data_IF_361409141475
#
_entry.id   IF_361409141475
#
_cell.length_a   1.000
_cell.length_b   1.000
_cell.length_c   1.000
_cell.angle_alpha   90.00
_cell.angle_beta   90.00
_cell.angle_gamma   90.00
#
_symmetry.space_group_name_H-M   'P 1'
#
loop_
_entity.id
_entity.type
_entity.pdbx_description
1 polymer ?
#
# COMPACT_ATOMS: atom_id res chain seq x y z
N UNK A 1 14.96 9.43 -17.32
CA UNK A 1 16.15 9.25 -18.48
C UNK A 1 16.22 7.71 -18.73
N UNK A 2 14.85 7.08 -19.38
CA UNK A 2 15.03 5.95 -19.81
C UNK A 2 15.79 5.71 -21.18
N UNK A 3 16.10 4.59 -22.00
CA UNK A 3 16.62 4.35 -23.10
C UNK A 3 15.72 4.62 -23.91
N UNK A 4 15.42 5.79 -24.97
CA UNK A 4 14.61 5.72 -26.32
C UNK A 4 15.04 4.61 -27.13
N UNK A 5 13.78 3.46 -27.16
CA UNK A 5 13.77 2.71 -28.26
C UNK A 5 12.47 3.02 -29.05
N UNK A 6 12.70 3.22 -30.32
CA UNK A 6 11.79 3.94 -31.43
C UNK A 6 10.57 3.58 -31.26
N UNK A 7 10.26 1.92 -31.46
CA UNK A 7 8.99 1.22 -31.67
C UNK A 7 8.11 1.52 -30.33
N UNK A 8 9.15 1.20 -29.16
CA UNK A 8 8.05 1.71 -28.26
C UNK A 8 7.49 2.73 -27.59
N UNK A 9 8.18 3.44 -28.00
CA UNK A 9 7.62 5.20 -28.28
C UNK A 9 6.40 5.09 -28.83
N UNK A 10 6.34 4.68 -30.77
CA UNK A 10 5.26 4.62 -31.33
C UNK A 10 3.94 3.91 -30.86
N UNK A 11 4.24 3.01 -30.15
CA UNK A 11 3.45 2.18 -29.42
C UNK A 11 2.48 2.66 -28.84
N UNK A 12 3.29 3.20 -27.43
CA UNK A 12 2.63 4.04 -26.65
C UNK A 12 1.91 5.97 -26.72
N UNK A 13 2.71 5.69 -28.50
CA UNK A 13 2.23 7.06 -28.45
C UNK A 13 0.69 7.24 -28.99
N UNK A 14 0.50 6.18 -29.90
CA UNK A 14 -0.80 5.76 -30.30
C UNK A 14 -1.73 5.42 -29.36
N UNK A 15 -1.36 4.50 -28.13
CA UNK A 15 -2.12 4.31 -27.37
C UNK A 15 -2.33 5.06 -26.29
N UNK A 16 -1.49 6.20 -26.09
CA UNK A 16 -1.42 7.22 -24.52
C UNK A 16 -3.07 8.50 -25.81
N UNK A 17 -2.50 8.92 -26.93
CA UNK A 17 -3.32 9.83 -27.64
C UNK A 17 -4.70 8.98 -27.74
N UNK A 18 -4.99 7.87 -27.85
CA UNK A 18 -6.14 7.09 -27.96
C UNK A 18 -6.96 6.93 -26.75
N UNK A 19 -6.47 6.71 -25.75
CA UNK A 19 -6.89 6.52 -24.07
C UNK A 19 -6.96 7.83 -23.64
N UNK A 20 -6.24 8.22 -23.59
CA UNK A 20 -5.63 10.22 -22.65
C UNK A 20 -5.79 10.96 -23.49
N UNK A 21 -5.87 10.86 -24.57
CA UNK A 21 -5.98 12.39 -25.51
C UNK A 21 -4.89 13.39 -25.49
N UNK A 22 -3.94 12.68 -25.03
CA UNK A 22 -2.23 13.68 -24.40
C UNK A 22 -1.22 13.25 -25.51
N UNK A 23 -0.27 14.12 -25.55
CA UNK A 23 0.86 13.61 -26.50
C UNK A 23 2.13 13.59 -25.01
N UNK A 24 2.96 11.94 -25.91
CA UNK A 24 4.15 11.55 -24.70
C UNK A 24 4.87 12.35 -24.22
N UNK A 25 5.31 13.86 -25.00
CA UNK A 25 6.07 14.40 -24.89
C UNK A 25 5.76 15.35 -23.45
N UNK A 26 4.82 15.13 -23.08
CA UNK A 26 4.65 16.49 -22.07
C UNK A 26 4.64 15.49 -20.52
N UNK A 27 4.26 14.26 -20.45
CA UNK A 27 4.02 13.24 -19.33
C UNK A 27 5.32 12.04 -19.47
N UNK A 28 5.79 11.93 -17.91
CA UNK A 28 6.43 10.69 -17.71
C UNK A 28 6.12 9.53 -17.92
N UNK A 29 5.88 8.89 -18.65
CA UNK A 29 5.11 7.67 -18.96
C UNK A 29 6.65 6.42 -18.24
N UNK A 30 5.61 5.25 -17.73
CA UNK A 30 6.63 4.43 -17.17
C UNK A 30 5.96 3.03 -18.71
N UNK A 31 6.38 3.04 -19.20
CA UNK A 31 6.18 1.62 -20.28
C UNK A 31 7.31 0.94 -20.12
N UNK A 32 6.90 -0.35 -19.26
CA UNK A 32 7.61 -1.53 -19.15
C UNK A 32 7.51 -2.63 -20.16
N UNK A 33 7.73 -1.90 -21.59
CA UNK A 33 8.19 -2.85 -22.81
C UNK A 33 9.21 -4.21 -22.21
N UNK A 34 8.65 -5.11 -22.21
CA UNK A 34 9.66 -6.38 -21.85
C UNK A 34 10.03 -6.85 -22.99
N UNK A 35 11.55 -5.89 -23.38
CA UNK A 35 12.28 -6.04 -24.43
C UNK A 35 13.09 -7.19 -23.84
N UNK A 36 13.33 -8.17 -24.37
CA UNK A 36 14.10 -9.37 -24.12
C UNK A 36 15.74 -9.36 -23.66
N UNK A 37 16.16 -7.78 -24.13
CA UNK A 37 17.63 -7.75 -24.12
C UNK A 37 17.93 -5.87 -23.27
N UNK A 38 17.13 -5.90 -22.20
CA UNK A 38 17.47 -4.74 -21.03
C UNK A 38 17.28 -5.29 -20.07
N UNK A 39 18.16 -5.16 -19.32
CA UNK A 39 18.78 -5.50 -18.23
C UNK A 39 18.42 -4.59 -17.32
N UNK A 40 17.54 -3.47 -17.36
CA UNK A 40 16.78 -2.63 -16.42
C UNK A 40 15.08 -3.35 -16.37
N UNK A 41 14.88 -3.90 -17.33
CA UNK A 41 13.48 -4.53 -17.25
C UNK A 41 13.43 -5.90 -16.40
N UNK A 42 15.02 -6.14 -16.87
CA UNK A 42 14.93 -7.46 -15.69
C UNK A 42 15.18 -7.08 -14.00
N UNK A 43 15.53 -6.35 -13.86
CA UNK A 43 15.92 -5.65 -12.80
C UNK A 43 14.16 -5.27 -12.30
N UNK A 44 13.78 -4.32 -12.85
CA UNK A 44 12.05 -3.72 -12.39
C UNK A 44 11.70 -5.28 -11.80
N UNK A 45 11.34 -6.08 -13.01
CA UNK A 45 10.33 -7.68 -12.98
C UNK A 45 10.57 -8.46 -11.73
N UNK A 46 12.39 -8.13 -11.33
CA UNK A 46 12.16 -9.27 -9.69
C UNK A 46 12.46 -7.82 -9.03
N UNK A 47 12.67 -6.41 -8.71
CA UNK A 47 12.59 -5.88 -8.29
C UNK A 47 10.93 -5.40 -7.03
N UNK A 48 10.34 -5.44 -7.88
CA UNK A 48 9.30 -5.28 -7.20
C UNK A 48 8.82 -6.33 -6.44
N UNK A 49 8.75 -7.37 -6.70
CA UNK A 49 8.47 -8.91 -5.60
C UNK A 49 9.87 -9.50 -4.23
N UNK A 50 11.12 -8.66 -4.60
CA UNK A 50 12.09 -8.70 -3.23
C UNK A 50 11.61 -7.57 -2.69
N UNK A 51 11.07 -6.39 -2.89
CA UNK A 51 10.66 -5.25 -1.96
C UNK A 51 9.92 -5.84 -0.93
N UNK A 52 8.70 -6.75 -1.56
CA UNK A 52 7.67 -7.01 -1.23
C UNK A 52 7.87 -8.15 0.27
N UNK A 53 8.64 -8.65 -0.57
CA UNK A 53 9.56 -9.30 -0.03
C UNK A 53 10.19 -9.29 1.38
N UNK A 54 10.93 -8.46 1.16
CA UNK A 54 12.00 -7.90 2.69
C UNK A 54 10.52 -7.12 3.27
N UNK A 55 9.53 -6.34 3.27
CA UNK A 55 8.70 -5.74 3.70
C UNK A 55 8.21 -6.84 4.79
N UNK A 56 7.72 -7.78 4.48
CA UNK A 56 6.99 -9.32 5.26
C UNK A 56 7.99 -9.87 5.95
N UNK A 57 9.26 -10.01 5.59
CA UNK A 57 10.36 -10.55 6.36
C UNK A 57 10.55 -9.53 7.91
N UNK A 58 10.73 -8.31 7.64
CA UNK A 58 10.77 -6.83 8.02
C UNK A 58 9.71 -7.31 9.65
N UNK A 59 8.76 -7.33 8.60
CA UNK A 59 7.28 -7.21 9.88
C UNK A 59 7.24 -8.45 10.96
N UNK A 60 7.58 -9.95 10.22
CA UNK A 60 7.61 -11.17 10.99
C UNK A 60 9.02 -10.95 11.58
N UNK A 61 9.82 -10.46 11.58
CA UNK A 61 10.94 -10.10 12.11
C UNK A 61 10.71 -9.82 13.47
N UNK A 62 9.81 -8.16 13.07
CA UNK A 62 9.59 -7.44 14.32
C UNK A 62 8.59 -7.83 15.09
N UNK A 63 7.48 -8.84 14.78
CA UNK A 63 6.42 -9.20 15.67
C UNK A 63 6.44 -10.47 16.49
N UNK A 64 7.90 -11.20 15.88
CA UNK A 64 8.93 -12.53 16.49
C UNK A 64 9.71 -12.02 18.01
N UNK A 65 10.19 -10.76 17.28
CA UNK A 65 11.34 -9.84 18.08
C UNK A 65 10.45 -9.33 19.45
N UNK A 66 9.24 -8.58 19.07
CA UNK A 66 8.66 -8.04 20.28
C UNK A 66 7.60 -9.41 21.20
N UNK A 67 6.98 -10.47 20.75
CA UNK A 67 6.91 -11.76 21.21
C UNK A 67 7.18 -11.73 22.27
N UNK A 68 8.75 -12.65 21.46
CA UNK A 68 10.12 -12.89 22.39
C UNK A 68 10.38 -12.25 23.78
N UNK A 69 10.43 -10.58 23.36
CA UNK A 69 10.55 -9.84 24.35
C UNK A 69 9.47 -9.21 25.19
N UNK A 70 8.88 -9.69 25.25
CA UNK A 70 7.89 -9.32 26.12
C UNK A 70 7.77 -10.68 27.31
N UNK A 71 8.38 -12.03 26.70
CA UNK A 71 8.67 -13.17 28.06
C UNK A 71 9.90 -13.19 28.73
N UNK A 72 11.04 -11.90 28.12
CA UNK A 72 11.69 -11.58 28.86
C UNK A 72 11.68 -10.40 30.26
N UNK A 73 11.32 -9.48 29.88
CA UNK A 73 10.85 -7.60 30.36
C UNK A 73 9.69 -8.30 31.06
N UNK A 74 8.99 -9.70 31.68
CA UNK A 74 7.87 -8.91 32.99
C UNK A 74 7.77 -8.28 34.31
N UNK A 75 9.05 -8.10 34.79
CA UNK A 75 9.94 -8.01 35.69
C UNK A 75 9.63 -6.54 35.79
N UNK A 76 10.11 -5.45 34.64
CA UNK A 76 10.30 -3.97 35.31
C UNK A 76 9.67 -3.19 34.37
N UNK A 77 8.79 -3.58 33.52
CA UNK A 77 7.72 -2.71 33.02
C UNK A 77 6.24 -2.47 34.02
N UNK A 78 5.84 -1.24 34.39
CA UNK A 78 4.34 -1.41 34.40
C UNK A 78 3.52 -2.10 34.00
N UNK A 79 2.38 -2.61 34.49
CA UNK A 79 1.56 -3.18 34.01
C UNK A 79 0.46 -2.91 32.78
N UNK A 80 0.47 -0.94 33.16
CA UNK A 80 0.03 -0.14 32.13
C UNK A 80 0.93 0.14 31.05
N UNK A 81 1.89 0.04 30.52
CA UNK A 81 2.48 0.06 30.06
C UNK A 81 2.63 -0.71 28.62
N UNK A 82 2.86 -2.28 29.36
CA UNK A 82 2.53 -3.79 28.83
C UNK A 82 1.89 -3.42 28.00
N UNK A 83 0.04 -2.97 28.26
CA UNK A 83 -0.97 -3.63 27.79
C UNK A 83 -1.34 -2.39 26.86
N UNK A 84 -0.64 -0.74 26.90
CA UNK A 84 -0.84 -0.14 25.75
C UNK A 84 0.19 -0.67 24.11
N UNK A 85 1.51 -1.39 24.65
CA UNK A 85 2.00 -1.60 24.11
C UNK A 85 1.74 -2.59 23.01
N UNK A 86 1.42 -3.91 23.60
CA UNK A 86 0.32 -4.74 23.37
C UNK A 86 -0.99 -4.40 22.29
N UNK A 87 -1.49 -3.29 22.61
CA UNK A 87 -3.02 -3.10 21.77
C UNK A 87 -2.30 -2.26 20.57
N UNK A 88 -1.42 -1.27 20.45
CA UNK A 88 -0.61 -0.56 19.61
C UNK A 88 -0.23 -1.84 18.39
N UNK A 89 0.80 -2.84 18.91
CA UNK A 89 1.45 -3.80 18.06
C UNK A 89 0.30 -4.58 17.34
N UNK A 90 -0.75 -4.92 18.26
CA UNK A 90 -2.07 -5.39 17.83
C UNK A 90 -2.82 -4.71 16.28
N UNK A 91 -2.56 -3.68 16.81
CA UNK A 91 -3.58 -2.53 15.77
C UNK A 91 -2.56 -2.42 14.21
N UNK A 92 -1.32 -2.10 14.79
CA UNK A 92 -0.05 -2.19 13.18
C UNK A 92 -0.31 -3.31 12.97
N UNK A 93 -0.35 -5.03 13.33
CA UNK A 93 -0.39 -5.60 12.46
C UNK A 93 -1.90 -5.77 11.66
N UNK A 94 -2.97 -5.63 12.22
CA UNK A 94 -4.20 -5.73 11.62
C UNK A 94 -4.12 -4.39 10.30
N UNK A 95 -3.72 -3.23 10.96
CA UNK A 95 -3.10 -2.41 9.71
C UNK A 95 -2.08 -2.25 8.91
N UNK A 96 -1.60 -3.23 8.64
CA UNK A 96 -0.67 -3.89 8.05
C UNK A 96 -1.15 -4.85 7.20
N UNK A 97 -2.07 -5.90 7.48
CA UNK A 97 -2.48 -7.30 6.81
C UNK A 97 -3.97 -6.68 6.50
N UNK A 98 -4.87 -5.93 6.61
CA UNK A 98 -6.04 -5.77 5.96
C UNK A 98 -5.76 -4.87 4.39
N UNK A 99 -4.56 -3.81 4.32
CA UNK A 99 -4.55 -3.06 3.60
C UNK A 99 -3.54 -3.84 2.76
N UNK A 100 -2.72 -4.55 2.75
CA UNK A 100 -2.19 -5.92 2.16
C UNK A 100 -3.04 -6.84 1.58
N UNK A 101 -4.20 -7.65 1.77
CA UNK A 101 -4.97 -8.35 0.86
C UNK A 101 -6.32 -7.58 0.50
N UNK A 102 -5.81 -5.93 0.20
CA UNK A 102 -7.26 -5.12 -0.41
C UNK A 102 -6.31 -5.04 -1.61
N UNK A 103 -4.98 -4.32 -1.69
CA UNK A 103 -3.87 -4.15 -2.18
C UNK A 103 -3.53 -4.97 -3.07
N UNK A 104 -3.18 -6.46 -2.35
CA UNK A 104 -2.36 -7.65 -3.03
C UNK A 104 -3.47 -8.34 -4.29
N UNK A 105 -4.51 -8.26 -3.66
CA UNK A 105 -5.50 -8.69 -4.90
C UNK A 105 -5.54 -8.18 -6.37
N UNK A 106 -5.75 -6.86 -6.50
CA UNK A 106 -5.81 -5.65 -7.74
C UNK A 106 -4.25 -5.57 -8.28
N UNK A 107 -3.00 -5.98 -7.66
CA UNK A 107 -2.10 -5.69 -7.98
C UNK A 107 -1.74 -7.45 -8.74
N UNK A 108 -1.88 -8.51 -8.17
CA UNK A 108 -1.96 -10.19 -8.81
C UNK A 108 -2.94 -9.44 -9.96
N UNK A 109 -3.86 -9.07 -10.11
CA UNK A 109 -4.81 -8.74 -11.40
C UNK A 109 -3.91 -7.84 -12.31
N UNK A 110 -3.82 -7.23 -12.19
CA UNK A 110 -2.74 -6.08 -12.97
C UNK A 110 -1.42 -7.56 -13.49
N UNK A 111 -0.68 -7.23 -12.32
CA UNK A 111 0.55 -8.45 -12.64
C UNK A 111 0.13 -9.85 -13.91
N UNK A 112 -1.09 -10.25 -13.53
CA UNK A 112 -1.68 -11.15 -14.86
C UNK A 112 -1.67 -10.80 -15.60
N UNK A 113 -2.35 -9.96 -15.84
CA UNK A 113 -2.65 -9.10 -17.84
C UNK A 113 -1.64 -9.22 -18.68
N UNK A 114 -0.28 -9.02 -18.20
CA UNK A 114 0.07 -9.07 -18.85
C UNK A 114 1.18 -10.57 -19.55
N UNK A 115 0.51 -11.80 -18.39
CA UNK A 115 1.00 -13.18 -18.42
C UNK A 115 -0.15 -13.44 -19.33
N UNK A 116 -1.46 -12.76 -19.34
CA UNK A 116 -2.37 -13.46 -20.37
C UNK A 116 -2.53 -13.33 -21.61
N UNK A 117 -1.76 -12.25 -22.19
CA UNK A 117 -1.72 -11.24 -23.30
C UNK A 117 -2.97 -10.64 -23.63
N UNK A 118 -3.21 -10.83 -22.57
CA UNK A 118 -4.89 -9.34 -22.46
C UNK A 118 -4.72 -7.66 -22.82
N UNK A 119 -4.59 -7.09 -23.86
CA UNK A 119 -4.78 -6.27 -24.58
C UNK A 119 -5.87 -5.19 -23.65
N UNK A 120 -5.41 -4.85 -22.32
CA UNK A 120 -6.87 -4.09 -21.67
C UNK A 120 -5.86 -2.44 -21.62
N UNK A 121 -6.37 -1.34 -21.86
CA UNK A 121 -5.88 -0.23 -21.62
C UNK A 121 -6.95 -0.01 -20.80
N UNK A 122 -6.54 -0.28 -19.46
CA UNK A 122 -6.97 0.72 -18.30
C UNK A 122 -6.33 1.83 -17.72
N UNK A 123 -7.38 2.58 -17.21
CA UNK A 123 -7.10 3.97 -16.41
C UNK A 123 -6.41 3.73 -15.19
N UNK A 124 -4.91 3.45 -15.18
CA UNK A 124 -4.16 3.35 -13.82
C UNK A 124 -4.49 4.50 -13.43
N UNK A 125 -4.36 6.15 -13.92
CA UNK A 125 -4.23 7.05 -13.21
C UNK A 125 -5.09 6.47 -11.90
N UNK A 126 -6.82 6.41 -12.46
CA UNK A 126 -7.81 6.14 -11.18
C UNK A 126 -7.63 5.61 -10.10
N UNK A 127 -6.34 4.32 -10.44
CA UNK A 127 -6.13 3.45 -9.37
C UNK A 127 -5.22 3.87 -8.47
N UNK A 128 -3.98 4.60 -9.14
CA UNK A 128 -3.43 5.72 -8.45
C UNK A 128 -3.63 6.65 -7.12
N UNK A 129 -4.82 7.18 -7.65
CA UNK A 129 -5.67 8.35 -6.93
C UNK A 129 -6.11 7.37 -5.95
N UNK A 130 -6.35 6.15 -5.88
CA UNK A 130 -7.32 5.53 -5.16
C UNK A 130 -6.08 4.96 -4.21
N UNK A 131 -4.99 3.94 -4.65
CA UNK A 131 -3.60 4.30 -4.02
C UNK A 131 -3.54 5.56 -2.93
N UNK A 132 -3.65 6.45 -2.86
CA UNK A 132 -3.15 7.92 -2.30
C UNK A 132 -4.09 8.24 -1.19
N UNK A 133 -5.32 7.46 -1.24
CA UNK A 133 -6.36 7.50 0.07
C UNK A 133 -5.67 6.38 1.51
N UNK A 134 -5.32 5.45 0.63
CA UNK A 134 -4.76 4.82 1.62
C UNK A 134 -4.41 4.90 2.90
N UNK A 135 -3.59 6.36 3.47
CA UNK A 135 -2.69 6.58 4.35
C UNK A 135 -3.76 6.88 5.22
N UNK A 136 -5.19 7.34 4.55
CA UNK A 136 -6.07 7.95 5.46
C UNK A 136 -6.86 7.10 6.15
N UNK A 137 -7.34 5.98 5.15
CA UNK A 137 -8.03 4.99 5.47
C UNK A 137 -7.09 4.07 6.89
N UNK A 138 -5.80 4.05 6.35
CA UNK A 138 -5.14 3.41 6.97
C UNK A 138 -5.14 3.96 8.62
N UNK A 139 -5.23 5.33 8.68
CA UNK A 139 -5.44 6.27 10.23
C UNK A 139 -6.72 5.73 10.63
N UNK A 140 -7.98 5.80 9.85
CA UNK A 140 -9.02 5.50 10.43
C UNK A 140 -9.35 3.87 10.94
N UNK A 141 -8.68 3.17 10.57
CA UNK A 141 -8.64 1.87 11.35
C UNK A 141 -8.42 1.47 12.39
N UNK A 142 -6.67 2.74 12.38
CA UNK A 142 -5.94 2.53 13.39
C UNK A 142 -7.18 2.89 14.88
N UNK A 143 -7.84 4.44 14.45
CA UNK A 143 -8.30 5.14 15.34
C UNK A 143 -10.04 4.21 15.25
N UNK A 144 -10.46 3.11 14.90
CA UNK A 144 -11.60 2.79 14.84
C UNK A 144 -10.95 1.07 15.63
N UNK A 145 -9.90 0.82 15.77
CA UNK A 145 -9.43 -1.03 16.19
C UNK A 145 -8.83 -0.52 18.22
N UNK A 146 -7.96 0.92 17.97
CA UNK A 146 -8.07 1.50 19.49
C UNK A 146 -8.49 1.62 20.60
N UNK A 147 -8.92 0.74 21.77
CA UNK A 147 -9.94 1.09 22.13
C UNK A 147 -10.09 2.94 23.01
N UNK A 148 -9.01 2.96 23.70
CA UNK A 148 -8.63 4.05 23.94
C UNK A 148 -9.26 5.52 22.82
N UNK A 149 -9.15 5.02 21.91
CA UNK A 149 -9.22 6.62 20.56
C UNK A 149 -10.50 6.40 20.33
N UNK A 150 -11.62 5.19 20.12
CA UNK A 150 -12.75 5.15 20.41
C UNK A 150 -13.75 5.53 21.45
N UNK A 151 -12.89 5.73 22.83
CA UNK A 151 -14.01 6.09 23.93
C UNK A 151 -14.05 7.87 23.51
N UNK A 152 -12.92 8.24 23.33
CA UNK A 152 -12.64 9.35 22.65
C UNK A 152 -13.67 10.08 21.77
N UNK A 153 -13.87 9.16 20.72
CA UNK A 153 -14.27 9.62 19.79
C UNK A 153 -16.34 9.36 19.98
N UNK A 154 -16.40 8.48 20.76
CA UNK A 154 -17.74 8.30 21.88
C UNK A 154 -18.14 9.53 22.84
N UNK A 155 -17.05 10.00 23.08
CA UNK A 155 -17.11 11.00 24.17
C UNK A 155 -17.68 12.49 23.16
N UNK A 156 -16.52 12.55 22.02
CA UNK A 156 -16.84 13.75 21.35
C UNK A 156 -18.63 13.86 20.84
N UNK A 157 -18.74 12.70 20.11
CA UNK A 157 -20.39 12.61 19.53
C UNK A 157 -21.32 12.97 20.21
N UNK A 158 -21.18 12.13 22.01
CA UNK A 158 -22.12 12.65 23.07
C UNK A 158 -22.08 14.59 23.20
N UNK A 159 -20.86 15.05 23.24
CA UNK A 159 -20.79 15.95 23.83
C UNK A 159 -21.66 16.91 22.64
N UNK A 160 -21.21 16.67 20.94
CA UNK A 160 -21.38 17.27 20.05
C UNK A 160 -23.29 16.74 19.91
N UNK A 161 -23.86 16.02 20.77
CA UNK A 161 -25.11 15.63 20.48
C UNK A 161 -25.85 16.50 21.78
N UNK A 162 -25.21 16.89 23.11
CA UNK A 162 -25.84 17.74 23.59
C UNK A 162 -25.27 19.17 23.03
N UNK A 163 -24.71 19.43 22.68
CA UNK A 163 -24.48 20.52 21.82
C UNK A 163 -25.54 21.28 21.06
N UNK A 164 -26.23 20.24 20.67
CA UNK A 164 -26.95 20.62 19.47
C UNK A 164 -28.34 20.20 20.08
N UNK A 165 -28.58 19.88 21.21
CA UNK A 165 -30.04 19.79 22.05
C UNK A 165 -30.21 20.78 23.22
N UNK A 166 -29.22 21.86 22.69
CA UNK A 166 -29.80 23.10 23.42
C UNK A 166 -29.54 24.93 23.03
#
# INVERSE_FOLDING_TARGET
MGEENPKSDEYLRDEMFHVYGFDIETIPYYAAIISKSNIKSFLMMIGMPTIVLINYIAIFFCAFRIKFHKNSQMVFYSAQYQKINQILFRTLLAQVIVPTFIFFLPVILIYAIPFANLEISMNTSVFICSLSFYPAIDGIILLCLVPDYRNIFCIWKSRKNNAANK
#
